data_IF_783623664726
#
_entry.id   IF_783623664726
#
_cell.length_a   1.000
_cell.length_b   1.000
_cell.length_c   1.000
_cell.angle_alpha   90.00
_cell.angle_beta   90.00
_cell.angle_gamma   90.00
#
_symmetry.space_group_name_H-M   'P 1'
#
loop_
_entity.id
_entity.type
_entity.pdbx_description
1 polymer ?
#
# COMPACT_ATOMS: atom_id res chain seq x y z
N UNK A 1 -12.40 5.04 8.75
CA UNK A 1 -11.10 5.48 8.41
C UNK A 1 -11.02 4.12 6.87
N UNK A 2 -10.44 5.05 5.77
CA UNK A 2 -10.66 4.50 4.09
C UNK A 2 -9.00 3.66 4.15
N UNK A 3 -8.53 2.52 3.68
CA UNK A 3 -7.63 1.68 3.12
C UNK A 3 -7.39 1.58 1.60
N UNK A 4 -6.63 1.70 0.90
CA UNK A 4 -6.28 1.40 -0.31
C UNK A 4 -5.48 0.21 -0.56
N UNK A 5 -5.72 -0.48 -1.21
CA UNK A 5 -5.04 -2.25 -1.37
C UNK A 5 -5.45 -2.05 -2.83
N UNK A 6 -3.49 -1.90 -3.76
CA UNK A 6 -3.04 -2.14 -4.42
C UNK A 6 -2.22 -3.44 -4.90
N UNK A 7 -3.16 -4.11 -6.17
CA UNK A 7 -2.25 -5.40 -6.43
C UNK A 7 -3.01 -5.40 -7.73
N UNK A 8 -2.30 -6.16 -9.01
CA UNK A 8 -2.49 -6.27 -10.20
C UNK A 8 -3.12 -7.95 -9.64
N UNK A 9 -3.05 -8.90 -8.88
CA UNK A 9 -3.58 -9.99 -8.26
C UNK A 9 -4.69 -9.92 -7.52
N UNK A 10 -5.57 -10.31 -8.11
CA UNK A 10 -7.10 -9.95 -7.18
C UNK A 10 -6.98 -11.19 -5.94
N UNK A 11 -6.12 -12.12 -6.09
CA UNK A 11 -6.10 -13.07 -4.75
C UNK A 11 -5.03 -12.70 -3.80
N UNK A 12 -4.27 -12.06 -4.56
CA UNK A 12 -3.06 -10.68 -3.06
C UNK A 12 -3.80 -10.22 -2.49
N UNK A 13 -4.58 -9.30 -3.33
CA UNK A 13 -5.96 -7.84 -2.63
C UNK A 13 -6.52 -8.73 -1.68
N UNK A 14 -7.27 -10.17 -1.76
CA UNK A 14 -8.08 -10.75 -0.66
C UNK A 14 -7.43 -10.91 0.25
N UNK A 15 -6.06 -11.65 -0.07
CA UNK A 15 -4.62 -12.07 1.35
C UNK A 15 -5.01 -10.77 2.16
N UNK A 16 -4.40 -9.66 1.19
CA UNK A 16 -3.90 -8.47 1.91
C UNK A 16 -5.23 -8.23 3.30
N UNK A 17 -6.12 -7.70 2.25
CA UNK A 17 -7.60 -7.70 2.96
C UNK A 17 -7.77 -8.58 4.37
N UNK A 18 -8.05 -9.44 4.08
CA UNK A 18 -8.13 -10.67 4.97
C UNK A 18 -7.07 -10.74 6.55
N UNK A 19 -5.82 -10.24 6.20
CA UNK A 19 -4.17 -10.34 6.64
C UNK A 19 -5.02 -8.64 7.51
N UNK A 20 -5.41 -7.51 7.26
CA UNK A 20 -5.69 -6.21 7.60
C UNK A 20 -7.13 -7.13 8.33
N UNK A 21 -7.92 -7.63 8.45
CA UNK A 21 -9.10 -7.68 9.16
C UNK A 21 -8.38 -8.72 10.14
N UNK A 22 -7.62 -9.54 9.96
CA UNK A 22 -7.38 -10.67 11.36
C UNK A 22 -6.32 -9.80 12.22
N UNK A 23 -5.63 -8.63 11.73
CA UNK A 23 -4.46 -7.76 12.41
C UNK A 23 -5.33 -6.66 13.76
N UNK A 24 -6.81 -6.91 12.82
CA UNK A 24 -7.80 -6.10 13.68
C UNK A 24 -8.26 -4.93 13.13
N UNK A 25 -8.06 -4.60 12.35
CA UNK A 25 -8.58 -3.51 10.93
C UNK A 25 -9.59 -4.31 10.47
N UNK A 26 -10.31 -4.55 10.62
CA UNK A 26 -11.38 -5.21 10.43
C UNK A 26 -12.82 -4.31 10.10
N UNK A 27 -12.67 -3.17 11.22
CA UNK A 27 -13.33 -1.82 10.74
C UNK A 27 -13.62 -0.81 9.70
N UNK A 28 -12.73 -0.60 9.21
CA UNK A 28 -12.02 -0.03 8.07
C UNK A 28 -12.20 -0.12 6.34
N UNK A 29 -12.77 0.71 6.14
CA UNK A 29 -13.33 0.76 4.50
C UNK A 29 -12.17 -0.06 3.36
N UNK A 30 -12.50 -0.40 2.90
CA UNK A 30 -11.54 -1.30 1.83
C UNK A 30 -12.08 -0.58 0.37
N UNK A 31 -11.02 -0.01 0.09
CA UNK A 31 -10.96 0.20 -1.61
C UNK A 31 -9.80 -0.74 -2.70
N UNK A 32 -10.05 -1.26 -3.21
CA UNK A 32 -9.13 -1.93 -4.56
C UNK A 32 -8.78 -0.98 -5.84
N UNK A 33 -7.54 -1.56 -5.96
CA UNK A 33 -7.01 -1.16 -7.24
C UNK A 33 -6.23 -2.33 -8.15
N UNK A 34 -6.08 -2.39 -9.32
CA UNK A 34 -5.54 -3.11 -9.78
C UNK A 34 -4.09 -3.15 -10.59
N UNK A 35 -3.30 -1.57 -10.65
CA UNK A 35 -2.16 -1.31 -10.97
C UNK A 35 -2.56 0.08 -10.29
N UNK A 36 -1.14 0.63 -10.63
CA UNK A 36 -0.38 2.02 -10.14
C UNK A 36 -1.07 3.10 -10.36
N UNK A 37 -1.86 2.89 -11.91
CA UNK A 37 -2.59 3.97 -12.49
C UNK A 37 -3.54 4.25 -12.14
N UNK A 38 -4.81 3.01 -11.98
CA UNK A 38 -5.99 2.69 -11.12
C UNK A 38 -6.18 3.16 -9.61
N UNK A 39 -4.50 2.82 -9.21
CA UNK A 39 -4.49 3.50 -7.47
C UNK A 39 -4.23 5.12 -7.44
N UNK A 40 -3.42 5.25 -8.52
CA UNK A 40 -3.43 6.72 -8.67
C UNK A 40 -4.80 8.05 -8.85
N UNK A 41 -5.24 7.17 -9.64
CA UNK A 41 -7.04 8.21 -10.05
C UNK A 41 -7.81 7.64 -8.87
N UNK A 42 -7.23 6.96 -7.57
CA UNK A 42 -8.55 6.43 -7.16
C UNK A 42 -8.08 7.48 -5.74
N UNK A 43 -6.63 7.24 -5.11
CA UNK A 43 -6.08 7.88 -4.22
C UNK A 43 -7.20 9.52 -4.46
N UNK A 44 -6.84 10.07 -5.81
CA UNK A 44 -6.96 11.40 -5.63
C UNK A 44 -8.65 11.60 -5.70
N UNK A 45 -9.47 10.60 -6.02
CA UNK A 45 -10.69 10.74 -6.04
C UNK A 45 -11.47 10.21 -4.98
N UNK A 46 -10.80 9.55 -3.89
CA UNK A 46 -11.53 8.56 -2.47
C UNK A 46 -10.37 9.46 -1.19
N UNK A 47 -9.76 9.84 -1.27
CA UNK A 47 -9.00 10.04 -0.66
C UNK A 47 -8.97 9.57 0.30
N UNK A 48 -8.25 8.23 0.44
CA UNK A 48 -7.94 7.36 1.61
C UNK A 48 -6.85 7.47 2.15
N UNK A 49 -7.10 6.83 3.92
CA UNK A 49 -6.21 7.43 4.61
C UNK A 49 -4.84 6.90 4.64
N UNK A 50 -4.91 5.83 4.10
CA UNK A 50 -3.44 4.94 3.99
C UNK A 50 -3.85 3.92 2.28
N UNK A 51 -2.60 3.74 1.60
CA UNK A 51 -2.39 3.20 0.49
C UNK A 51 -1.69 1.85 1.10
N UNK A 52 -1.72 0.71 0.79
CA UNK A 52 -0.80 -0.46 0.80
C UNK A 52 -0.90 -1.02 -0.46
N UNK A 53 0.35 -0.78 -1.46
CA UNK A 53 0.86 -1.14 -2.71
C UNK A 53 2.07 -2.16 -3.11
N UNK A 54 1.67 -3.23 -3.96
CA UNK A 54 2.80 -3.40 -4.38
C UNK A 54 3.68 -3.32 -5.09
N UNK A 55 5.07 -3.31 -5.63
CA UNK A 55 5.44 -2.65 -6.21
C UNK A 55 5.29 -2.58 -7.66
N UNK A 56 5.67 -4.18 -8.44
CA UNK A 56 5.59 -4.30 -9.51
C UNK A 56 4.09 -4.60 -10.17
N UNK A 57 3.58 -3.81 -11.13
CA UNK A 57 2.22 -3.66 -11.51
C UNK A 57 2.27 -3.33 -12.99
N UNK A 58 1.34 -3.42 -13.59
CA UNK A 58 1.00 -3.07 -15.11
C UNK A 58 0.93 -1.34 -15.09
N UNK A 59 1.28 -0.87 -16.04
CA UNK A 59 0.59 0.41 -16.23
C UNK A 59 1.14 1.64 -15.85
N UNK A 60 1.58 1.43 -14.31
CA UNK A 60 2.09 2.34 -13.32
C UNK A 60 2.43 1.29 -12.31
N UNK A 61 4.01 1.22 -11.76
CA UNK A 61 4.37 0.16 -11.01
C UNK A 61 3.94 1.64 -9.20
N UNK A 62 4.18 0.66 -8.39
CA UNK A 62 3.72 1.15 -7.02
C UNK A 62 4.62 2.68 -6.93
N UNK A 63 5.60 2.67 -7.10
CA UNK A 63 6.88 3.51 -6.71
C UNK A 63 6.43 4.34 -7.58
N UNK A 64 6.12 4.29 -9.14
CA UNK A 64 6.31 5.62 -9.81
C UNK A 64 4.34 6.26 -9.32
N UNK A 65 3.39 5.78 -8.93
CA UNK A 65 2.54 5.72 -8.23
C UNK A 65 2.83 6.72 -7.13
N UNK A 66 3.81 6.04 -6.14
CA UNK A 66 3.87 7.18 -5.48
C UNK A 66 4.42 8.47 -5.10
N UNK A 67 5.62 8.69 -6.44
CA UNK A 67 6.17 9.44 -7.01
C UNK A 67 5.06 10.16 -7.75
N UNK A 68 4.70 10.05 -8.35
CA UNK A 68 3.47 10.60 -9.01
C UNK A 68 2.39 11.61 -7.96
N UNK A 69 1.81 10.82 -6.81
CA UNK A 69 1.07 11.33 -6.14
C UNK A 69 1.76 12.32 -5.04
N UNK A 70 2.61 11.89 -4.88
CA UNK A 70 3.86 13.27 -3.98
C UNK A 70 4.39 14.61 -4.88
N UNK A 71 4.32 14.75 -6.45
CA UNK A 71 4.28 15.55 -7.05
C UNK A 71 3.35 16.36 -7.57
N UNK A 72 2.05 15.29 -7.13
CA UNK A 72 0.66 16.06 -7.67
C UNK A 72 0.56 16.47 -5.77
N UNK A 73 1.17 16.66 -4.98
CA UNK A 73 0.88 17.03 -3.53
C UNK A 73 -0.41 16.87 -2.33
N UNK A 74 0.23 15.02 -3.23
CA UNK A 74 -0.92 14.52 -1.78
C UNK A 74 0.34 14.23 -0.70
N UNK A 75 -0.03 13.75 0.10
CA UNK A 75 0.62 13.26 1.38
C UNK A 75 0.27 12.16 2.04
N UNK A 76 -0.62 11.96 1.20
CA UNK A 76 -1.47 10.27 2.03
C UNK A 76 -0.23 8.73 2.40
N UNK A 77 -0.65 8.69 3.64
CA UNK A 77 0.30 7.52 3.75
C UNK A 77 0.20 6.57 3.48
N UNK A 78 1.39 5.98 2.81
CA UNK A 78 1.90 5.02 1.67
C UNK A 78 2.94 3.94 2.63
N UNK A 79 2.14 2.29 1.93
CA UNK A 79 3.51 1.77 2.22
C UNK A 79 3.36 1.11 1.34
N UNK A 80 4.50 -0.02 1.34
CA UNK A 80 4.44 -1.21 0.25
C UNK A 80 4.29 -2.41 1.02
N UNK A 81 3.99 -2.96 -0.33
CA UNK A 81 3.39 -4.63 0.51
C UNK A 81 3.88 -5.84 -0.62
N UNK A 82 5.33 -5.74 -0.76
CA UNK A 82 5.63 -6.81 -2.21
C UNK A 82 6.20 -7.71 -1.99
N UNK A 83 6.55 -8.42 -2.82
CA UNK A 83 7.65 -10.32 -2.90
C UNK A 83 8.93 -9.58 -3.10
N UNK A 84 9.54 -8.60 -3.02
CA UNK A 84 11.02 -8.04 -2.79
C UNK A 84 11.13 -7.31 -2.06
N UNK A 85 12.01 -7.46 -1.00
CA UNK A 85 12.39 -6.59 -0.01
C UNK A 85 13.78 -6.50 0.28
N UNK A 86 14.81 -5.94 -0.66
CA UNK A 86 16.00 -5.34 -1.21
C UNK A 86 16.04 -4.45 -0.34
N UNK A 87 17.51 -4.08 0.59
CA UNK A 87 17.80 -3.08 1.11
C UNK A 87 17.82 -1.48 -0.09
N UNK A 88 17.79 -2.12 -1.24
CA UNK A 88 18.10 -0.80 -2.41
C UNK A 88 16.34 -0.51 -2.59
N UNK A 89 15.55 -1.47 -2.90
CA UNK A 89 14.03 -1.08 -2.62
C UNK A 89 13.75 -0.36 -1.53
N UNK A 90 14.36 -0.55 -0.26
CA UNK A 90 13.46 -0.39 0.91
C UNK A 90 14.00 1.29 0.64
N UNK A 91 15.76 1.48 0.46
CA UNK A 91 16.19 2.97 0.42
C UNK A 91 14.99 3.72 -0.82
N UNK A 92 14.92 3.02 -1.65
CA UNK A 92 13.78 3.85 -2.79
C UNK A 92 12.48 4.42 -2.62
N UNK A 93 12.04 3.28 -1.55
CA UNK A 93 10.98 3.12 -1.04
C UNK A 93 10.78 4.62 0.23
N UNK A 94 11.88 4.74 1.10
CA UNK A 94 11.90 5.84 2.13
C UNK A 94 12.14 6.69 1.44
N UNK A 95 12.57 7.34 0.42
CA UNK A 95 13.29 8.55 -0.31
C UNK A 95 12.30 9.24 -1.07
N UNK A 96 11.18 7.89 -1.32
CA UNK A 96 10.25 8.51 -2.26
C UNK A 96 8.94 9.22 -0.78
N UNK A 97 9.15 8.46 0.15
CA UNK A 97 8.18 8.99 0.68
C UNK A 97 7.46 7.88 1.55
N UNK A 98 7.42 6.65 1.14
CA UNK A 98 6.20 5.40 1.78
C UNK A 98 6.95 4.87 3.39
N UNK A 99 6.62 4.84 3.95
CA UNK A 99 6.64 4.50 5.67
C UNK A 99 7.21 3.50 5.95
N UNK A 100 6.87 2.63 5.44
CA UNK A 100 7.31 1.22 5.52
C UNK A 100 7.29 0.13 3.93
N UNK A 101 7.81 -1.06 4.11
CA UNK A 101 8.11 -1.87 3.32
C UNK A 101 7.27 -3.68 3.73
N UNK A 102 6.29 -4.12 3.79
CA UNK A 102 6.30 -5.68 4.19
C UNK A 102 6.91 -6.11 3.14
N UNK A 103 7.56 -7.24 3.20
CA UNK A 103 7.98 -8.31 2.44
C UNK A 103 7.16 -9.56 2.48
N UNK A 104 6.67 -10.15 1.59
CA UNK A 104 5.92 -11.36 1.49
C UNK A 104 7.27 -12.86 1.00
N UNK A 105 6.25 -14.18 2.12
CA UNK A 105 5.13 -13.66 3.06
C UNK A 105 5.44 -12.79 4.13
N UNK A 106 4.14 -12.70 4.07
CA UNK A 106 3.90 -11.66 5.55
C UNK A 106 2.45 -12.17 7.04
N UNK A 107 2.44 -11.99 7.60
CA UNK A 107 1.33 -12.18 8.45
C UNK A 107 0.96 -11.33 9.42
N UNK A 108 -0.28 -11.35 10.24
CA UNK A 108 -1.29 -10.49 10.64
C UNK A 108 -0.26 -9.80 11.72
N UNK A 109 1.05 -10.74 12.32
CA UNK A 109 1.77 -9.40 13.12
C UNK A 109 2.64 -8.22 12.52
N UNK A 110 2.90 -9.14 11.45
CA UNK A 110 3.93 -8.19 10.74
C UNK A 110 2.88 -7.00 9.98
N UNK A 111 2.24 -7.15 10.08
CA UNK A 111 0.85 -6.09 9.39
C UNK A 111 1.05 -5.00 10.89
N UNK A 112 0.49 -5.68 12.02
CA UNK A 112 0.27 -4.62 13.48
C UNK A 112 1.45 -3.69 13.90
N UNK A 113 2.83 -4.74 13.76
CA UNK A 113 4.33 -3.96 13.74
C UNK A 113 3.97 -2.50 13.05
N UNK A 114 3.84 -3.20 11.36
CA UNK A 114 3.84 -1.32 10.63
C UNK A 114 3.24 -0.43 10.82
N UNK A 115 1.41 -1.26 11.04
CA UNK A 115 0.61 -0.18 10.73
C UNK A 115 0.36 0.79 12.22
N UNK A 116 0.52 0.23 13.37
CA UNK A 116 -0.09 0.31 14.73
C UNK A 116 0.46 1.77 14.78
N UNK A 117 1.26 2.40 14.14
CA UNK A 117 2.05 3.62 14.29
C UNK A 117 1.34 4.82 13.29
N UNK A 118 0.56 4.44 12.45
CA UNK A 118 0.11 4.67 11.06
C UNK A 118 -1.00 5.32 11.49
N UNK A 119 -1.92 3.94 11.80
CA UNK A 119 -3.34 4.09 11.84
C UNK A 119 -3.55 4.09 13.45
N UNK A 120 -4.01 4.75 14.18
CA UNK A 120 -3.92 4.81 15.23
C UNK A 120 -5.23 4.21 15.78
#
# INVERSE_FOLDING_TARGET
>A
MKILVADDSRVMRQIVIRTLRQAGYDDHDIVEAEDGRDAYDKVRAENPDLVLSDWNMPNMTGLECLEALRSAGSGVPFGFVTSEGSQEMRDKASAAGALFLIAKPFNEETFRENLDGVIA
#
